data_IF_971531308304
#
_entry.id   IF_971531308304
#
_cell.length_a   1.000
_cell.length_b   1.000
_cell.length_c   1.000
_cell.angle_alpha   90.00
_cell.angle_beta   90.00
_cell.angle_gamma   90.00
#
_symmetry.space_group_name_H-M   'P 1'
#
loop_
_entity.id
_entity.type
_entity.pdbx_description
1 polymer ?
#
# COMPACT_ATOMS: atom_id res chain seq x y z
N UNK A 1 20.10 18.14 37.27
CA UNK A 1 20.52 17.42 35.74
C UNK A 1 19.22 16.82 35.80
N UNK A 2 18.81 16.74 34.69
CA UNK A 2 17.67 15.60 34.70
C UNK A 2 17.92 14.21 33.75
N UNK A 3 17.96 13.65 34.38
CA UNK A 3 18.29 12.15 33.65
C UNK A 3 17.13 11.73 32.39
N UNK A 4 17.49 11.41 31.22
CA UNK A 4 16.96 11.29 29.78
C UNK A 4 16.41 9.78 29.92
N UNK A 5 15.23 10.17 30.38
CA UNK A 5 14.59 8.31 29.95
C UNK A 5 14.46 8.59 28.84
N UNK A 6 14.65 7.27 28.62
CA UNK A 6 14.59 7.02 27.19
C UNK A 6 13.07 5.58 27.44
N UNK A 7 11.99 5.91 27.11
CA UNK A 7 10.91 4.75 26.99
C UNK A 7 11.22 4.19 25.50
N UNK A 8 11.00 2.81 25.78
CA UNK A 8 11.30 1.67 24.80
C UNK A 8 9.71 0.96 24.77
N UNK A 9 9.44 0.94 24.03
CA UNK A 9 8.47 -0.14 23.44
C UNK A 9 8.71 -1.82 23.12
N UNK A 10 8.07 -2.80 24.37
CA UNK A 10 8.41 -3.79 23.67
C UNK A 10 7.74 -3.99 22.32
N UNK A 11 8.20 -5.69 21.81
CA UNK A 11 7.52 -5.70 20.53
C UNK A 11 5.98 -6.18 20.04
N UNK A 12 5.64 -6.43 21.44
CA UNK A 12 4.44 -7.13 21.58
C UNK A 12 3.18 -5.78 21.46
N UNK A 13 3.67 -4.21 21.95
CA UNK A 13 3.08 -3.47 21.63
C UNK A 13 2.89 -2.32 20.59
N UNK A 14 4.44 -3.07 19.83
CA UNK A 14 4.36 -2.14 18.71
C UNK A 14 3.54 -3.13 17.65
N UNK A 15 3.27 -4.30 17.85
CA UNK A 15 2.69 -5.39 16.55
C UNK A 15 1.28 -4.93 17.91
N UNK A 16 0.55 -4.62 18.51
CA UNK A 16 -0.50 -4.18 18.56
C UNK A 16 -1.35 -3.40 18.06
N UNK A 17 0.19 -1.73 18.26
CA UNK A 17 0.21 -0.73 17.54
C UNK A 17 -0.49 -0.58 16.16
N UNK A 18 0.90 -1.75 15.30
CA UNK A 18 0.59 -1.37 13.76
C UNK A 18 -0.72 -2.39 12.97
N UNK A 19 -1.16 -3.60 14.50
CA UNK A 19 -2.51 -4.24 14.10
C UNK A 19 -3.74 -3.74 13.96
N UNK A 20 -3.56 -1.88 14.66
CA UNK A 20 -5.12 -1.49 15.01
C UNK A 20 -5.62 -0.99 13.85
N UNK A 21 -7.03 -0.93 14.40
CA UNK A 21 -7.71 -0.57 13.04
C UNK A 21 -7.60 0.85 12.61
N UNK A 22 -6.78 1.32 13.28
CA UNK A 22 -6.72 3.10 12.85
C UNK A 22 -5.37 3.13 11.62
N UNK A 23 -4.29 1.91 11.70
CA UNK A 23 -3.32 1.82 11.07
C UNK A 23 -3.20 1.54 10.37
N UNK A 24 -4.67 0.17 10.17
CA UNK A 24 -4.79 -0.93 9.39
C UNK A 24 -5.83 0.08 8.18
N UNK A 25 -6.33 1.13 8.71
CA UNK A 25 -7.32 2.52 7.57
C UNK A 25 -6.53 2.86 6.94
N UNK A 26 -5.37 3.68 8.05
CA UNK A 26 -4.72 4.57 7.52
C UNK A 26 -3.24 4.35 5.88
N UNK A 27 -3.34 2.35 6.33
CA UNK A 27 -2.49 1.87 5.08
C UNK A 27 -3.73 1.66 3.83
N UNK A 28 -4.69 1.69 4.03
CA UNK A 28 -5.56 1.35 3.07
C UNK A 28 -5.50 2.30 2.59
N UNK A 29 -6.33 3.49 3.21
CA UNK A 29 -6.40 4.51 2.50
C UNK A 29 -4.90 5.13 1.30
N UNK A 30 -3.65 4.90 2.40
CA UNK A 30 -2.44 5.23 1.62
C UNK A 30 -1.79 4.20 -0.08
N UNK A 31 -2.50 3.34 0.12
CA UNK A 31 -2.62 2.23 -0.86
C UNK A 31 -3.71 2.05 -2.07
N UNK A 32 -4.85 2.76 -1.41
CA UNK A 32 -6.38 2.90 -1.97
C UNK A 32 -5.60 4.10 -3.49
N UNK A 33 -5.09 5.36 -2.60
CA UNK A 33 -4.80 6.35 -3.33
C UNK A 33 -3.61 5.66 -4.63
N UNK A 34 -2.43 5.48 -4.14
CA UNK A 34 -1.76 4.46 -5.05
C UNK A 34 -2.17 3.73 -6.15
N UNK A 35 -2.99 3.41 -5.67
CA UNK A 35 -4.10 2.05 -6.91
C UNK A 35 -5.18 3.13 -7.81
N UNK A 36 -5.17 4.27 -7.16
CA UNK A 36 -5.96 5.14 -8.25
C UNK A 36 -5.40 6.07 -8.96
N UNK A 37 -3.99 6.40 -8.62
CA UNK A 37 -3.01 7.12 -9.16
C UNK A 37 -2.14 6.37 -10.52
N UNK A 38 -2.14 5.23 -9.58
CA UNK A 38 -1.77 3.67 -10.92
C UNK A 38 -3.01 3.29 -12.37
N UNK A 39 -4.52 3.38 -11.55
CA UNK A 39 -5.67 3.64 -12.76
C UNK A 39 -6.03 4.79 -13.63
N UNK A 40 -5.54 6.04 -13.09
CA UNK A 40 -5.65 7.37 -14.45
C UNK A 40 -4.30 7.17 -15.28
N UNK A 41 -3.53 6.20 -15.14
CA UNK A 41 -2.26 5.72 -16.21
C UNK A 41 -2.73 5.03 -17.44
N UNK A 42 -4.03 4.27 -16.48
CA UNK A 42 -4.27 3.41 -17.23
C UNK A 42 -5.61 4.00 -18.51
N UNK A 43 -5.31 3.71 -19.83
CA UNK A 43 -6.62 3.76 -20.70
C UNK A 43 -8.14 3.70 -20.52
N UNK A 44 -8.97 4.59 -20.68
CA UNK A 44 -10.20 4.79 -19.96
C UNK A 44 -11.13 3.50 -21.10
N UNK A 45 -10.60 3.24 -22.37
CA UNK A 45 -11.47 2.29 -22.97
C UNK A 45 -10.96 1.24 -22.59
N UNK A 46 -10.15 0.67 -21.46
CA UNK A 46 -9.58 -0.91 -21.01
C UNK A 46 -10.43 -1.04 -19.46
N UNK A 47 -11.05 -0.12 -19.23
CA UNK A 47 -11.63 -0.06 -17.89
C UNK A 47 -12.40 -1.47 -17.80
N UNK A 48 -12.64 -2.27 -18.56
CA UNK A 48 -13.46 -3.89 -18.29
C UNK A 48 -12.23 -4.73 -18.24
N UNK A 49 -11.18 -4.33 -18.77
CA UNK A 49 -10.13 -5.43 -19.08
C UNK A 49 -9.45 -5.38 -17.09
N UNK A 50 -9.73 -5.42 -15.77
CA UNK A 50 -9.08 -5.00 -15.18
C UNK A 50 -8.45 -4.05 -14.54
N UNK A 51 -8.19 -3.96 -13.48
CA UNK A 51 -7.53 -2.75 -12.30
C UNK A 51 -6.50 -3.38 -11.89
N UNK A 52 -5.94 -1.97 -11.30
CA UNK A 52 -5.04 -1.66 -9.89
C UNK A 52 -6.17 -2.11 -8.58
N UNK A 53 -5.89 -3.06 -7.79
CA UNK A 53 -6.15 -2.94 -6.64
C UNK A 53 -5.51 -2.93 -5.66
N UNK A 54 -6.09 -1.79 -4.23
CA UNK A 54 -5.48 -2.16 -3.21
C UNK A 54 -5.76 -3.03 -2.17
N UNK A 55 -5.10 -3.59 -0.77
CA UNK A 55 -5.57 -4.38 -0.06
C UNK A 55 -4.56 -4.70 1.21
N UNK A 56 -5.26 -4.55 2.56
CA UNK A 56 -4.27 -4.30 3.47
C UNK A 56 -4.58 -6.12 4.41
N UNK A 57 -3.97 -6.88 4.91
CA UNK A 57 -3.94 -8.02 5.47
C UNK A 57 -3.49 -7.93 6.65
N UNK A 58 -4.18 -7.51 7.68
CA UNK A 58 -3.88 -7.47 9.26
C UNK A 58 -3.69 -9.10 9.50
N UNK A 59 -2.61 -8.95 11.02
CA UNK A 59 -2.06 -10.21 11.42
C UNK A 59 -0.65 -10.32 11.00
N UNK A 60 -0.23 -9.55 10.39
CA UNK A 60 1.35 -9.96 10.20
C UNK A 60 1.98 -8.91 11.02
N UNK A 61 3.31 -9.46 11.19
CA UNK A 61 4.12 -8.65 12.29
C UNK A 61 4.85 -7.48 12.17
N UNK A 62 4.30 -6.95 10.17
CA UNK A 62 4.78 -5.79 10.07
C UNK A 62 3.35 -5.17 9.63
N UNK A 63 3.30 -4.11 9.26
CA UNK A 63 1.69 -3.37 8.81
C UNK A 63 2.48 -3.00 7.45
N UNK A 64 1.80 -3.32 6.85
CA UNK A 64 1.91 -4.04 5.09
C UNK A 64 0.24 -3.86 4.38
N UNK A 65 0.40 -2.67 3.22
CA UNK A 65 -0.34 -2.81 2.39
C UNK A 65 0.36 -3.28 0.92
N UNK A 66 -0.49 -3.58 0.03
CA UNK A 66 -0.20 -4.13 -1.32
C UNK A 66 -1.13 -3.00 -2.89
N UNK A 67 -0.56 -2.90 -3.54
CA UNK A 67 -1.50 -2.12 -4.70
C UNK A 67 -0.84 -4.18 -5.88
N UNK A 68 -2.11 -4.58 -6.35
CA UNK A 68 -1.63 -5.68 -7.24
C UNK A 68 -2.56 -5.35 -8.66
N UNK A 69 -1.66 -5.43 -9.77
CA UNK A 69 -2.62 -5.58 -10.99
C UNK A 69 -3.59 -6.21 -10.97
N UNK A 70 -5.08 -6.23 -11.10
CA UNK A 70 -5.80 -7.26 -10.88
C UNK A 70 -6.27 -7.63 -12.71
N UNK A 71 -5.74 -7.89 -12.88
CA UNK A 71 -6.33 -8.22 -14.85
C UNK A 71 -5.28 -8.66 -15.68
N UNK A 72 -5.34 -8.43 -17.26
CA UNK A 72 -4.83 -8.90 -17.91
C UNK A 72 -4.09 -7.63 -18.54
N UNK A 73 -4.90 -6.60 -18.42
CA UNK A 73 -4.33 -5.69 -19.18
C UNK A 73 -3.41 -4.51 -17.86
N UNK A 74 -3.73 -4.59 -16.69
CA UNK A 74 -2.87 -3.82 -16.03
C UNK A 74 -1.88 -4.00 -15.52
N UNK A 75 -1.26 -5.93 -16.18
CA UNK A 75 -0.47 -6.62 -15.55
C UNK A 75 0.66 -5.77 -16.83
N UNK A 76 -0.16 -6.16 -17.92
CA UNK A 76 0.78 -5.73 -19.49
C UNK A 76 1.46 -4.65 -19.24
N UNK A 77 0.30 -3.62 -18.80
CA UNK A 77 0.53 -2.13 -18.25
C UNK A 77 1.84 -2.12 -17.36
N UNK A 78 1.85 -2.25 -16.39
CA UNK A 78 2.85 -2.12 -15.00
C UNK A 78 4.23 -2.99 -15.74
N UNK A 79 3.94 -4.29 -16.97
CA UNK A 79 5.44 -4.57 -17.08
C UNK A 79 5.69 -3.28 -18.11
N UNK A 80 5.38 -2.95 -18.94
CA UNK A 80 5.68 -2.25 -20.23
C UNK A 80 5.85 -0.40 -19.60
N UNK A 81 5.69 -0.20 -18.90
CA UNK A 81 5.47 1.22 -18.09
C UNK A 81 6.04 1.51 -16.83
N UNK A 82 5.90 0.12 -16.34
CA UNK A 82 7.01 0.53 -14.78
C UNK A 82 5.75 1.08 -14.16
N UNK A 83 4.23 1.39 -13.82
CA UNK A 83 3.23 2.21 -13.26
C UNK A 83 3.24 2.03 -11.54
N UNK A 84 3.51 0.86 -11.56
CA UNK A 84 3.71 0.92 -9.74
C UNK A 84 4.65 1.52 -9.43
N UNK A 85 6.12 1.14 -9.92
CA UNK A 85 7.41 1.97 -9.53
C UNK A 85 7.30 3.22 -10.00
N UNK A 86 6.54 4.07 -10.56
CA UNK A 86 6.01 5.25 -10.93
C UNK A 86 5.63 5.79 -9.75
N UNK A 87 4.42 5.23 -9.28
CA UNK A 87 3.09 5.94 -8.39
C UNK A 87 4.04 5.71 -6.67
N UNK A 88 5.25 4.87 -6.72
CA UNK A 88 5.91 4.92 -5.93
C UNK A 88 6.99 6.03 -5.78
N UNK A 89 6.88 6.97 -6.44
CA UNK A 89 7.83 7.91 -6.28
C UNK A 89 9.57 7.23 -6.77
N UNK A 90 9.57 6.09 -7.40
CA UNK A 90 10.58 4.89 -7.39
C UNK A 90 11.37 5.24 -9.25
N UNK A 91 10.55 5.92 -9.98
CA UNK A 91 10.79 5.89 -11.42
C UNK A 91 10.86 7.10 -12.27
#
# INVERSE_FOLDING_TARGET
MGSRVKVKMNSAGAARVMNSAGVQARLLAHAESMAAAANSMLDPASAGAGRFEADVKPGKVRAHARVTAAGVYPIRHNLKHNTLLKVLGNG
#
